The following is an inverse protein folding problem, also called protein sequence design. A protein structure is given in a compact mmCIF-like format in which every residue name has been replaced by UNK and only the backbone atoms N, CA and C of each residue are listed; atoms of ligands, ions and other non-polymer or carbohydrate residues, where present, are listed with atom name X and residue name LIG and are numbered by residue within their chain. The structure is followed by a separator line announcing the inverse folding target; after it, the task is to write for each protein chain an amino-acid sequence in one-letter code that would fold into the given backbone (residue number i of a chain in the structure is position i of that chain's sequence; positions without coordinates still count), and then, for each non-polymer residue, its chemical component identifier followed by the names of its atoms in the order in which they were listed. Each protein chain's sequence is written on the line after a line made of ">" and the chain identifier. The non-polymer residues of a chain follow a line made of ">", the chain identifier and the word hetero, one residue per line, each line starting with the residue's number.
data_IF_370912904421
#
_entry.id   IF_370912904421
#
_cell.length_a   1.000
_cell.length_b   1.000
_cell.length_c   1.000
_cell.angle_alpha   90.00
_cell.angle_beta   90.00
_cell.angle_gamma   90.00
#
_symmetry.space_group_name_H-M   'P 1'
#
loop_
_entity.id
_entity.type
_entity.pdbx_description
1 polymer ?
#
# COMPACT_ATOMS: atom_id res chain seq x y z
N UNK A 1 11.79 4.42 30.97
CA UNK A 1 10.53 5.36 31.32
C UNK A 1 9.61 5.62 30.11
N UNK A 2 8.64 5.46 30.26
CA UNK A 2 7.50 5.42 29.09
C UNK A 2 7.53 6.89 29.36
N UNK A 3 7.91 7.32 28.01
CA UNK A 3 7.95 8.95 27.74
C UNK A 3 6.16 9.39 27.76
N UNK A 4 6.19 9.93 28.53
CA UNK A 4 4.82 10.81 28.86
C UNK A 4 4.23 11.59 27.51
N UNK A 5 3.40 11.28 26.49
CA UNK A 5 2.80 11.88 26.20
C UNK A 5 2.56 11.64 24.56
N UNK A 6 2.45 10.25 24.41
CA UNK A 6 2.08 9.70 23.48
C UNK A 6 0.92 9.13 22.98
N UNK A 7 -0.06 9.13 21.53
CA UNK A 7 -1.43 9.18 21.20
C UNK A 7 -1.72 7.78 21.90
N UNK A 8 -3.28 8.14 21.59
CA UNK A 8 -4.52 6.74 21.90
C UNK A 8 -3.84 5.49 21.82
N UNK A 9 -2.61 4.96 21.11
CA UNK A 9 -2.06 4.40 20.10
C UNK A 9 -1.14 3.18 20.82
N UNK A 10 -0.43 4.13 22.18
CA UNK A 10 0.89 3.18 23.02
C UNK A 10 0.25 2.96 24.32
N UNK A 11 0.33 1.78 24.67
CA UNK A 11 0.02 1.62 26.08
C UNK A 11 0.64 1.71 26.84
N UNK A 12 1.37 2.13 28.33
CA UNK A 12 1.80 2.20 29.42
C UNK A 12 2.47 0.54 29.37
N UNK A 13 3.57 0.50 29.22
CA UNK A 13 4.15 -1.03 29.56
C UNK A 13 5.86 -1.03 29.47
N UNK A 14 6.51 -2.35 29.63
CA UNK A 14 7.88 -2.32 29.62
C UNK A 14 8.71 -1.90 28.84
N UNK A 15 9.59 -0.77 28.52
CA UNK A 15 10.26 -0.42 27.45
C UNK A 15 11.72 -0.98 28.06
N UNK A 16 12.29 -1.09 26.59
CA UNK A 16 14.28 -1.15 26.81
C UNK A 16 14.53 0.10 27.56
N UNK A 17 15.67 -0.32 27.93
CA UNK A 17 16.28 1.28 28.81
C UNK A 17 16.44 2.00 27.42
N UNK A 18 17.47 1.78 26.69
CA UNK A 18 17.83 2.68 25.59
C UNK A 18 16.71 2.66 24.29
N UNK A 19 15.26 2.22 24.43
CA UNK A 19 14.32 3.03 23.74
C UNK A 19 14.38 4.37 23.14
N UNK A 20 14.75 4.77 21.65
CA UNK A 20 14.14 6.01 21.59
C UNK A 20 13.16 5.77 20.46
N UNK A 21 12.35 6.76 20.34
CA UNK A 21 11.59 6.15 18.86
C UNK A 21 11.90 6.99 17.38
N UNK A 22 12.86 8.18 17.91
CA UNK A 22 13.65 8.32 17.06
C UNK A 22 14.78 7.99 16.32
N UNK A 23 15.07 7.18 16.77
CA UNK A 23 16.40 5.95 16.56
C UNK A 23 15.78 4.59 16.00
N UNK A 24 14.67 4.25 15.89
CA UNK A 24 13.62 3.09 15.09
C UNK A 24 14.26 2.71 13.89
N UNK A 25 14.13 3.47 13.14
CA UNK A 25 14.66 3.35 11.56
C UNK A 25 16.05 2.93 11.92
N UNK A 26 16.95 3.94 12.31
CA UNK A 26 18.75 4.07 11.79
C UNK A 26 19.12 2.47 12.93
N UNK A 27 18.00 2.25 13.66
CA UNK A 27 18.28 0.77 13.90
C UNK A 27 17.92 -0.60 12.82
N UNK A 28 17.03 -0.30 12.29
CA UNK A 28 16.57 -0.99 11.68
C UNK A 28 17.41 -0.71 10.39
N UNK A 29 18.18 0.24 10.01
CA UNK A 29 19.26 0.26 8.62
C UNK A 29 20.14 -0.43 9.34
N UNK A 30 20.67 -0.24 10.80
CA UNK A 30 21.92 -1.07 10.79
C UNK A 30 21.90 -2.33 11.05
N UNK A 31 20.80 -2.92 11.86
CA UNK A 31 20.48 -4.87 11.49
C UNK A 31 20.58 -4.82 10.37
N UNK A 32 20.10 -4.31 9.72
CA UNK A 32 20.14 -4.98 8.03
C UNK A 32 21.17 -4.85 7.19
N UNK A 33 22.35 -3.94 7.63
CA UNK A 33 23.59 -3.64 7.49
C UNK A 33 24.38 -4.82 8.12
N UNK A 34 24.43 -5.30 9.28
CA UNK A 34 25.15 -6.56 9.91
C UNK A 34 24.27 -7.80 9.30
N UNK A 35 22.98 -7.95 8.82
CA UNK A 35 22.57 -9.12 8.10
C UNK A 35 23.16 -8.87 6.84
N UNK A 36 23.27 -8.09 5.80
CA UNK A 36 23.95 -8.27 4.71
C UNK A 36 25.18 -8.72 4.96
N UNK A 37 26.13 -7.53 5.60
CA UNK A 37 27.94 -8.09 5.66
C UNK A 37 27.97 -9.48 6.01
N UNK A 38 26.98 -10.17 6.92
CA UNK A 38 27.17 -11.71 7.44
C UNK A 38 26.96 -12.42 6.11
N UNK A 39 25.72 -12.43 5.94
CA UNK A 39 25.59 -12.63 4.71
C UNK A 39 26.50 -13.02 3.28
N UNK A 40 26.92 -11.76 2.75
CA UNK A 40 28.01 -11.60 1.77
C UNK A 40 29.57 -12.29 1.84
N UNK A 41 29.79 -12.55 3.32
CA UNK A 41 30.87 -13.25 3.84
C UNK A 41 30.68 -14.75 3.41
N UNK A 42 29.39 -15.41 4.09
CA UNK A 42 28.78 -16.81 3.68
C UNK A 42 28.98 -16.92 1.97
N UNK A 43 28.88 -16.26 1.81
CA UNK A 43 28.32 -15.99 -0.05
C UNK A 43 26.81 -17.05 -0.16
N UNK A 44 26.32 -17.05 0.60
CA UNK A 44 24.46 -17.77 0.68
C UNK A 44 24.16 -17.23 -0.09
N UNK A 45 23.10 -17.39 -0.54
CA UNK A 45 21.58 -16.46 -1.25
C UNK A 45 21.25 -16.39 0.20
N UNK A 46 20.19 -14.95 0.38
CA UNK A 46 19.57 -14.41 1.14
C UNK A 46 18.66 -13.91 0.62
N UNK A 47 17.54 -13.96 1.87
CA UNK A 47 16.04 -12.70 1.49
C UNK A 47 15.98 -12.29 2.80
N UNK A 48 15.89 -10.93 3.04
CA UNK A 48 15.62 -10.06 3.57
C UNK A 48 14.61 -9.38 3.40
N UNK A 49 13.50 -9.19 4.57
CA UNK A 49 11.98 -8.29 4.37
C UNK A 49 12.86 -7.49 5.40
N UNK A 50 12.67 -6.40 5.17
CA UNK A 50 12.87 -4.80 6.51
C UNK A 50 11.65 -4.50 6.24
N UNK A 51 11.19 -4.67 7.38
CA UNK A 51 9.22 -4.24 7.57
C UNK A 51 9.08 -2.44 8.49
N UNK A 52 9.70 -1.52 7.86
CA UNK A 52 10.09 -0.02 8.54
C UNK A 52 8.37 0.49 9.17
N UNK A 53 8.52 0.89 9.99
CA UNK A 53 7.83 1.83 10.83
C UNK A 53 7.24 2.47 10.34
N UNK A 54 8.12 3.10 9.37
CA UNK A 54 7.59 4.63 8.83
C UNK A 54 6.96 4.66 7.17
N UNK A 55 6.29 5.39 7.07
CA UNK A 55 5.88 6.55 7.71
C UNK A 55 4.70 6.81 8.23
N UNK A 56 4.40 5.87 9.33
CA UNK A 56 3.21 5.89 10.40
C UNK A 56 3.46 6.30 11.46
N UNK A 57 2.03 6.44 12.07
CA UNK A 57 2.09 7.59 13.25
C UNK A 57 2.62 6.35 14.04
N UNK A 58 3.27 6.99 15.40
CA UNK A 58 3.74 8.20 15.59
C UNK A 58 4.67 8.41 14.64
N UNK A 59 4.80 10.05 13.95
CA UNK A 59 5.94 10.31 13.25
C UNK A 59 7.10 10.95 13.91
N UNK A 60 8.07 10.49 13.91
CA UNK A 60 9.46 10.69 15.09
C UNK A 60 10.59 10.46 14.50
N UNK A 61 10.68 11.84 13.54
CA UNK A 61 12.23 11.66 12.44
C UNK A 61 12.98 11.39 13.20
N UNK A 62 14.54 10.82 12.91
CA UNK A 62 15.80 11.44 13.39
C UNK A 62 15.49 12.91 13.61
N UNK A 63 17.00 14.03 14.24
CA UNK A 63 16.81 15.26 14.42
C UNK A 63 17.42 15.92 13.25
N UNK A 64 18.33 14.92 12.65
CA UNK A 64 19.06 15.87 11.08
C UNK A 64 17.88 15.81 9.95
N UNK A 65 16.24 15.73 10.54
CA UNK A 65 15.38 15.49 9.40
C UNK A 65 14.32 16.68 9.62
N UNK A 66 13.96 16.90 10.97
CA UNK A 66 13.42 17.89 11.57
C UNK A 66 13.59 19.60 10.91
N UNK A 67 12.05 19.58 10.29
CA UNK A 67 11.81 21.07 9.65
C UNK A 67 12.94 20.69 7.87
N UNK A 68 12.75 19.57 7.24
CA UNK A 68 13.60 19.89 6.22
C UNK A 68 13.04 19.39 5.23
N UNK A 69 11.40 18.99 5.04
CA UNK A 69 10.56 18.63 4.19
C UNK A 69 10.08 20.08 4.01
N UNK A 70 9.60 21.11 4.67
CA UNK A 70 8.61 22.30 4.71
C UNK A 70 7.37 21.48 4.41
N UNK A 71 7.08 20.36 4.85
CA UNK A 71 5.92 19.72 5.12
C UNK A 71 5.28 19.00 6.12
N UNK A 72 6.10 20.01 7.36
CA UNK A 72 5.64 19.30 8.97
C UNK A 72 6.56 17.88 9.00
N UNK A 73 6.31 16.99 10.25
CA UNK A 73 6.71 15.88 10.83
C UNK A 73 6.19 14.92 10.08
N UNK A 74 5.64 14.68 9.44
CA UNK A 74 5.23 13.79 8.37
C UNK A 74 5.98 13.23 6.94
N UNK A 75 6.81 14.62 6.32
CA UNK A 75 7.37 15.23 5.26
C UNK A 75 8.66 14.80 5.47
N UNK A 76 9.03 15.27 6.82
CA UNK A 76 10.20 15.33 7.34
C UNK A 76 10.44 13.67 7.98
N UNK A 77 9.36 13.23 8.15
CA UNK A 77 9.55 11.02 8.65
C UNK A 77 9.33 10.11 7.03
N UNK A 78 8.53 11.04 5.89
CA UNK A 78 9.06 10.58 4.49
C UNK A 78 10.31 10.75 4.24
N UNK A 79 10.89 12.08 4.48
CA UNK A 79 12.29 11.89 4.05
C UNK A 79 13.59 10.93 4.98
N UNK A 80 12.94 11.26 5.96
CA UNK A 80 13.89 10.02 6.66
C UNK A 80 13.79 8.51 6.20
N UNK A 81 12.51 8.46 6.08
CA UNK A 81 12.37 6.77 5.63
C UNK A 81 13.03 6.41 4.57
N UNK A 82 13.31 7.25 3.12
CA UNK A 82 13.73 7.69 1.91
C UNK A 82 14.93 7.70 2.64
N UNK A 83 16.28 8.15 3.23
CA UNK A 83 17.34 7.73 3.45
C UNK A 83 17.79 6.82 4.19
N UNK A 84 16.60 5.56 5.13
CA UNK A 84 16.82 4.72 5.75
C UNK A 84 16.87 3.76 4.34
N UNK A 85 15.96 3.68 2.79
CA UNK A 85 16.07 2.68 2.17
C UNK A 85 17.79 3.20 1.50
N UNK A 86 17.93 4.96 1.51
CA UNK A 86 19.28 4.75 0.59
C UNK A 86 20.61 4.04 1.87
N UNK A 87 20.69 4.25 2.60
CA UNK A 87 21.39 3.31 3.72
C UNK A 87 21.09 2.15 3.12
N UNK A 88 20.44 1.32 3.52
CA UNK A 88 20.19 -0.24 3.18
C UNK A 88 20.85 -0.36 1.68
N UNK A 89 20.65 0.59 0.93
CA UNK A 89 21.49 0.31 -0.65
C UNK A 89 22.89 0.44 -0.34
N UNK A 90 23.25 1.02 0.25
CA UNK A 90 24.58 1.45 0.79
C UNK A 90 25.44 0.25 1.32
N UNK A 91 24.89 -0.18 1.98
CA UNK A 91 24.92 -1.71 2.82
C UNK A 91 25.62 -2.79 1.98
N UNK A 92 24.25 -2.94 0.64
CA UNK A 92 24.47 -3.82 -0.36
C UNK A 92 25.96 -3.33 -1.15
N UNK A 93 26.25 -2.07 -1.69
CA UNK A 93 27.33 -2.08 -2.39
C UNK A 93 28.39 -1.66 -1.16
N UNK A 94 28.40 -1.41 -0.07
CA UNK A 94 29.58 -1.57 0.85
C UNK A 94 30.32 -3.57 0.45
N UNK A 95 29.20 -3.89 0.95
CA UNK A 95 29.34 -5.41 0.91
C UNK A 95 29.32 -6.32 -0.61
N UNK A 96 29.44 -5.36 -1.74
CA UNK A 96 29.61 -5.92 -2.83
C UNK A 96 28.69 -6.47 -3.57
N UNK A 97 27.41 -6.65 -3.08
CA UNK A 97 26.12 -7.70 -3.50
C UNK A 97 25.14 -7.13 -3.94
N UNK A 98 25.66 -5.32 -4.47
CA UNK A 98 24.63 -4.83 -5.11
C UNK A 98 23.87 -5.56 -6.38
N UNK A 99 24.92 -5.92 -7.15
CA UNK A 99 24.89 -6.00 -8.94
C UNK A 99 24.14 -7.48 -8.79
N UNK A 100 24.12 -8.04 -7.86
CA UNK A 100 23.58 -9.71 -7.57
C UNK A 100 22.22 -9.80 -6.66
N UNK A 101 21.99 -8.42 -6.46
CA UNK A 101 20.78 -8.27 -5.72
C UNK A 101 19.63 -7.18 -6.13
N UNK A 102 18.51 -8.22 -5.75
CA UNK A 102 17.28 -7.69 -6.13
C UNK A 102 16.33 -6.65 -4.96
N UNK A 103 16.29 -5.49 -5.32
CA UNK A 103 15.96 -4.93 -4.24
C UNK A 103 14.37 -4.01 -4.94
N UNK A 104 13.37 -4.95 -3.75
CA UNK A 104 12.49 -4.15 -4.01
C UNK A 104 11.77 -3.11 -2.83
N UNK A 105 11.46 -2.00 -3.29
CA UNK A 105 10.66 -0.80 -2.54
C UNK A 105 9.30 -0.80 -2.40
N UNK A 106 8.43 -0.84 -1.50
CA UNK A 106 7.06 -0.78 -1.43
C UNK A 106 6.24 -0.09 -0.21
N UNK A 107 4.99 -0.12 -0.17
CA UNK A 107 4.54 0.09 1.12
C UNK A 107 2.84 -1.20 0.84
N UNK A 108 3.15 -1.42 2.15
CA UNK A 108 1.46 -2.17 2.22
C UNK A 108 0.18 -1.49 1.86
N UNK A 109 0.04 -0.34 2.08
CA UNK A 109 -1.29 0.56 1.79
C UNK A 109 -1.31 1.41 1.26
N UNK A 110 -2.35 2.48 0.91
CA UNK A 110 -2.42 3.87 0.70
C UNK A 110 -1.70 4.95 1.98
N UNK A 111 -1.67 5.98 1.71
CA UNK A 111 -1.43 6.72 3.24
C UNK A 111 -2.78 6.96 3.94
N UNK A 112 -2.35 7.05 5.20
CA UNK A 112 -3.51 7.21 6.46
C UNK A 112 -3.85 9.20 6.39
N UNK A 113 -4.79 8.78 6.54
CA UNK A 113 -5.43 10.80 6.47
C UNK A 113 -5.05 11.13 7.90
N UNK A 114 -4.43 10.63 8.54
CA UNK A 114 -4.04 10.83 10.02
C UNK A 114 -2.60 10.48 10.25
N UNK A 115 -2.16 10.48 9.22
CA UNK A 115 -0.50 10.79 9.28
C UNK A 115 0.22 12.23 9.61
N UNK A 116 1.23 12.11 10.58
CA UNK A 116 1.87 13.64 10.67
C UNK A 116 0.87 13.73 11.96
N UNK A 117 -0.02 12.72 12.50
CA UNK A 117 -0.71 13.07 14.26
C UNK A 117 0.26 12.64 15.17
N UNK A 118 1.06 13.61 16.19
CA UNK A 118 1.62 13.74 16.82
C UNK A 118 0.87 13.27 18.74
N UNK A 119 0.10 13.92 18.38
CA UNK A 119 -0.56 14.24 19.73
C UNK A 119 -2.56 14.38 19.35
N UNK A 120 -3.23 14.42 20.22
CA UNK A 120 -4.76 14.78 20.03
C UNK A 120 -5.03 15.85 19.63
N UNK A 121 -4.22 17.15 19.84
CA UNK A 121 -4.30 18.57 19.87
C UNK A 121 -3.94 19.05 18.35
N UNK A 122 -2.76 18.08 17.72
CA UNK A 122 -2.49 18.48 16.82
C UNK A 122 -3.43 18.36 15.16
N UNK A 123 -4.06 19.19 14.52
CA UNK A 123 -4.36 19.12 13.23
C UNK A 123 -4.23 18.21 12.56
N UNK A 124 -5.00 17.77 11.59
CA UNK A 124 -5.06 16.70 10.49
C UNK A 124 -3.63 17.58 9.58
N UNK A 125 -2.34 16.87 9.46
CA UNK A 125 -1.52 17.54 9.01
C UNK A 125 -1.59 17.28 7.15
N UNK A 126 -2.36 16.07 7.03
CA UNK A 126 -2.74 16.12 5.58
C UNK A 126 -3.39 17.11 5.33
N UNK A 127 -4.13 17.31 5.59
CA UNK A 127 -5.47 18.28 5.46
C UNK A 127 -4.60 19.74 5.31
N UNK A 128 -3.68 19.92 5.80
CA UNK A 128 -2.92 21.43 5.95
C UNK A 128 -1.94 20.80 4.55
N UNK A 129 -1.40 19.64 4.65
CA UNK A 129 -0.73 19.31 2.90
C UNK A 129 -1.78 19.97 2.20
N UNK A 130 -2.60 18.86 1.61
CA UNK A 130 -3.54 18.82 1.02
C UNK A 130 -3.69 20.82 0.77
N UNK A 131 -4.18 21.48 1.43
CA UNK A 131 -4.77 23.26 1.15
C UNK A 131 -3.35 23.61 0.65
N UNK A 132 -2.16 22.99 0.67
CA UNK A 132 -0.91 23.56 -0.17
C UNK A 132 -0.13 22.90 -1.43
N UNK A 133 -1.61 22.14 -1.26
CA UNK A 133 -1.12 21.30 -3.22
C UNK A 133 -0.99 20.45 -3.17
N UNK A 134 -0.30 19.64 -1.85
CA UNK A 134 0.44 18.33 -1.84
C UNK A 134 -0.97 17.21 -1.27
N UNK A 135 -0.67 16.46 -2.17
CA UNK A 135 -1.38 15.36 -1.94
C UNK A 135 -0.71 13.66 -2.03
N UNK A 136 -0.38 13.63 -0.88
CA UNK A 136 0.30 12.39 -0.21
C UNK A 136 -0.13 11.34 -1.14
N UNK A 137 -1.54 11.12 -1.47
CA UNK A 137 -2.20 10.03 -2.68
C UNK A 137 -2.32 10.62 -3.85
N UNK A 138 -1.63 11.37 -4.71
CA UNK A 138 -1.16 11.75 -6.00
C UNK A 138 -3.02 12.34 -6.19
N UNK A 139 -3.10 11.70 -7.69
CA UNK A 139 -4.29 11.92 -8.21
C UNK A 139 -5.23 10.97 -7.81
N UNK A 140 -5.41 9.79 -6.67
CA UNK A 140 -5.77 8.75 -6.54
C UNK A 140 -6.68 9.23 -5.44
N UNK A 141 -8.16 8.67 -5.71
CA UNK A 141 -9.12 8.47 -4.57
C UNK A 141 -9.26 8.30 -3.05
N UNK A 142 -9.45 8.33 -2.35
CA UNK A 142 -9.43 7.94 -1.12
C UNK A 142 -7.82 8.01 -0.28
N UNK A 143 -8.14 7.24 0.65
CA UNK A 143 -6.76 7.03 1.63
C UNK A 143 -6.60 5.61 2.33
N UNK A 144 -5.80 5.34 3.13
CA UNK A 144 -5.89 3.86 3.90
C UNK A 144 -7.34 3.26 4.14
N UNK A 145 -7.80 2.39 4.48
CA UNK A 145 -8.86 1.88 4.43
C UNK A 145 -10.48 1.84 3.62
N UNK A 146 -10.08 2.61 2.76
CA UNK A 146 -10.86 2.85 1.24
C UNK A 146 -10.59 1.62 0.57
N UNK A 147 -11.21 1.59 -0.28
CA UNK A 147 -11.36 0.59 -1.73
C UNK A 147 -11.21 1.12 -2.81
N UNK A 148 -10.89 2.44 -2.25
CA UNK A 148 -10.57 3.55 -3.99
C UNK A 148 -9.00 3.31 -4.13
N UNK A 149 -8.58 3.84 -5.01
CA UNK A 149 -7.32 3.85 -5.32
C UNK A 149 -5.86 4.47 -4.61
N UNK A 150 -6.51 5.47 -3.82
CA UNK A 150 -5.55 6.08 -3.19
C UNK A 150 -5.54 5.37 -1.40
N UNK A 151 -6.40 4.27 -1.18
CA UNK A 151 -6.26 3.40 -0.34
C UNK A 151 -5.38 1.61 -0.68
N UNK A 152 -5.65 1.40 -1.90
CA UNK A 152 -4.73 0.10 -2.52
C UNK A 152 -3.66 0.25 -3.42
N UNK A 153 -3.80 1.41 -4.40
CA UNK A 153 -2.79 1.88 -5.12
C UNK A 153 -1.58 2.25 -3.95
N UNK A 154 0.30 1.67 -4.22
CA UNK A 154 0.91 1.97 -3.61
C UNK A 154 1.94 2.23 -4.01
N UNK A 155 3.23 2.65 -4.03
CA UNK A 155 4.63 3.00 -4.57
C UNK A 155 5.26 1.68 -5.14
N UNK A 156 5.85 1.13 -5.68
CA UNK A 156 6.19 0.15 -6.21
C UNK A 156 8.02 0.02 -7.15
N UNK A 157 8.88 0.45 -6.31
CA UNK A 157 10.07 0.08 -7.60
C UNK A 157 10.96 -1.43 -7.00
N UNK A 158 11.64 -1.53 -8.33
CA UNK A 158 12.25 -2.19 -8.44
C UNK A 158 13.99 -2.13 -9.12
N UNK A 159 14.85 -2.87 -8.39
CA UNK A 159 16.46 -2.50 -8.99
C UNK A 159 17.01 -3.54 -8.96
N UNK A 160 17.33 -3.88 -9.96
CA UNK A 160 18.00 -5.59 -10.16
C UNK A 160 18.84 -5.15 -11.75
N UNK A 161 20.00 -5.33 -11.46
CA UNK A 161 20.82 -4.84 -12.32
C UNK A 161 21.36 -5.85 -13.12
N UNK A 162 21.55 -5.74 -14.51
CA UNK A 162 21.44 -6.51 -15.35
C UNK A 162 20.23 -7.50 -15.47
N UNK A 163 19.22 -7.07 -15.33
CA UNK A 163 17.40 -7.95 -15.73
C UNK A 163 16.64 -6.82 -15.52
N UNK A 164 16.61 -5.44 -14.80
CA UNK A 164 15.32 -4.57 -14.65
C UNK A 164 16.45 -2.96 -15.63
N UNK A 165 16.00 -2.89 -16.44
CA UNK A 165 16.23 -1.73 -17.34
C UNK A 165 16.14 -0.45 -16.52
N UNK A 166 17.30 0.11 -15.94
CA UNK A 166 17.27 1.89 -15.30
C UNK A 166 16.25 2.79 -16.28
N UNK A 167 14.90 2.80 -15.10
CA UNK A 167 14.00 4.37 -15.61
C UNK A 167 13.19 3.79 -16.57
N UNK A 168 13.13 2.64 -16.75
CA UNK A 168 11.84 1.46 -17.33
C UNK A 168 10.87 1.68 -16.46
N UNK A 169 9.51 1.57 -16.98
CA UNK A 169 8.16 2.03 -16.34
C UNK A 169 7.14 0.86 -16.59
N UNK A 170 6.56 0.06 -16.57
CA UNK A 170 5.27 -1.19 -16.51
C UNK A 170 3.89 -0.50 -15.76
N UNK A 171 3.10 -0.58 -16.54
CA UNK A 171 1.50 0.03 -16.27
C UNK A 171 0.74 -1.47 -15.72
N UNK A 172 1.64 -2.97 -15.73
CA UNK A 172 0.68 -4.21 -15.67
C UNK A 172 0.62 -3.97 -14.51
N UNK A 173 -0.95 -4.75 -13.85
CA UNK A 173 -1.26 -5.41 -12.65
C UNK A 173 -0.15 -5.88 -11.75
N UNK A 174 0.10 -5.97 -10.67
CA UNK A 174 0.95 -7.04 -9.53
C UNK A 174 -0.23 -6.68 -8.27
N UNK A 175 -0.26 -7.50 -7.71
CA UNK A 175 -0.17 -7.38 -6.06
C UNK A 175 0.98 -7.85 -5.36
N UNK A 176 0.95 -7.01 -4.20
CA UNK A 176 2.02 -7.21 -3.13
C UNK A 176 2.14 -8.57 -2.74
N UNK A 177 1.00 -9.79 -2.95
CA UNK A 177 0.80 -11.25 -2.62
C UNK A 177 1.80 -11.71 -3.73
N UNK A 178 1.56 -11.39 -5.02
CA UNK A 178 2.67 -11.85 -6.15
C UNK A 178 3.96 -11.77 -5.52
N UNK A 179 4.63 -11.22 -4.77
CA UNK A 179 6.22 -11.43 -4.40
C UNK A 179 6.70 -12.78 -3.95
N UNK A 180 5.23 -13.57 -3.31
CA UNK A 180 5.77 -15.10 -2.91
C UNK A 180 6.16 -15.90 -3.93
N UNK A 181 5.03 -15.96 -5.28
CA UNK A 181 5.37 -16.71 -6.91
C UNK A 181 6.60 -16.21 -7.50
N UNK A 182 6.86 -14.86 -7.51
CA UNK A 182 8.07 -14.08 -7.96
C UNK A 182 9.42 -15.04 -7.16
N UNK A 183 9.89 -14.69 -6.07
CA UNK A 183 10.75 -15.21 -5.23
C UNK A 183 10.98 -16.96 -5.52
N UNK A 184 10.04 -17.67 -5.32
CA UNK A 184 9.58 -18.76 -6.02
C UNK A 184 10.24 -19.01 -7.09
N UNK A 185 9.90 -18.37 -8.41
CA UNK A 185 9.95 -18.70 -9.88
C UNK A 185 11.94 -18.36 -9.55
N UNK A 186 12.37 -17.09 -8.99
CA UNK A 186 13.96 -16.55 -9.18
C UNK A 186 14.63 -17.48 -7.85
N UNK A 187 13.97 -18.21 -7.13
CA UNK A 187 14.67 -19.20 -6.38
C UNK A 187 14.51 -20.52 -7.51
N UNK A 188 13.91 -20.90 -8.19
CA UNK A 188 13.46 -21.93 -8.94
C UNK A 188 12.56 -23.56 -8.27
N UNK A 189 11.97 -22.75 -7.65
CA UNK A 189 11.20 -23.42 -6.28
C UNK A 189 9.67 -23.31 -6.85
N UNK A 190 9.28 -24.81 -7.23
CA UNK A 190 7.78 -25.07 -7.51
C UNK A 190 6.59 -24.83 -6.74
N UNK A 191 5.99 -23.70 -6.28
CA UNK A 191 5.11 -23.49 -5.34
C UNK A 191 4.04 -24.93 -5.53
N UNK A 192 3.06 -25.67 -4.34
CA UNK A 192 1.95 -26.67 -4.05
C UNK A 192 0.58 -25.46 -4.50
N UNK A 193 0.00 -26.24 -4.55
CA UNK A 193 -1.55 -25.83 -4.85
C UNK A 193 -2.06 -24.94 -3.81
N UNK A 194 -1.63 -25.03 -2.14
CA UNK A 194 -2.06 -24.65 -1.18
C UNK A 194 -1.00 -23.65 -0.40
N UNK A 195 0.16 -23.03 -1.53
CA UNK A 195 1.15 -21.95 -1.47
C UNK A 195 0.77 -20.92 -2.07
N UNK A 196 0.53 -19.80 -1.30
CA UNK A 196 -0.08 -18.74 -2.25
C UNK A 196 -1.08 -18.87 -3.46
N UNK A 197 -2.41 -19.25 -3.21
CA UNK A 197 -3.19 -19.77 -3.84
C UNK A 197 -3.50 -18.71 -4.94
N UNK A 198 -3.48 -17.00 -5.09
CA UNK A 198 -3.54 -16.18 -5.31
C UNK A 198 -2.55 -15.31 -6.08
N UNK A 199 -1.07 -15.69 -5.88
CA UNK A 199 -0.34 -15.55 -6.32
C UNK A 199 0.45 -15.81 -7.52
N UNK A 200 0.71 -14.77 -8.11
CA UNK A 200 1.24 -14.78 -9.62
C UNK A 200 2.88 -14.32 -9.76
N UNK A 201 3.45 -14.91 -10.31
CA UNK A 201 5.25 -14.46 -10.71
C UNK A 201 4.76 -13.43 -11.81
N UNK A 202 5.14 -12.29 -10.88
CA UNK A 202 5.28 -10.79 -12.73
C UNK A 202 7.00 -11.17 -12.65
N UNK A 203 7.97 -11.76 -12.59
CA UNK A 203 9.06 -12.01 -13.24
C UNK A 203 9.10 -11.85 -14.56
N UNK A 204 8.26 -12.37 -15.04
CA UNK A 204 8.23 -11.99 -16.94
C UNK A 204 8.45 -10.40 -17.12
N UNK A 205 7.43 -9.71 -16.07
CA UNK A 205 7.25 -8.35 -16.01
C UNK A 205 8.67 -7.48 -16.25
N UNK A 206 9.67 -7.84 -15.09
CA UNK A 206 11.47 -8.09 -15.25
C UNK A 206 12.05 -8.03 -15.79
N UNK A 207 11.30 -9.12 -16.62
CA UNK A 207 12.59 -9.40 -18.03
C UNK A 207 12.09 -8.47 -18.93
N UNK A 208 11.43 -7.66 -18.88
CA UNK A 208 10.79 -6.74 -20.00
C UNK A 208 10.22 -7.84 -21.14
N UNK A 209 9.35 -8.75 -20.68
CA UNK A 209 8.73 -9.58 -21.55
C UNK A 209 7.56 -8.99 -21.61
N UNK A 210 6.53 -9.00 -23.03
CA UNK A 210 5.10 -8.35 -23.20
C UNK A 210 4.34 -9.34 -23.04
N UNK A 211 4.24 -10.16 -22.03
CA UNK A 211 3.62 -11.46 -21.88
C UNK A 211 2.44 -10.33 -20.46
N UNK A 212 1.13 -11.01 -20.71
CA UNK A 212 -0.09 -10.66 -19.46
C UNK A 212 0.00 -11.97 -18.67
N UNK A 213 0.80 -11.30 -17.75
CA UNK A 213 0.86 -12.29 -16.15
C UNK A 213 -0.61 -12.36 -15.48
N UNK A 214 -0.87 -11.37 -15.68
CA UNK A 214 -2.43 -10.70 -14.28
C UNK A 214 -3.54 -10.13 -15.35
N UNK A 215 -4.63 -10.49 -15.26
CA UNK A 215 -5.64 -10.04 -16.44
C UNK A 215 -6.43 -9.51 -15.01
N UNK A 216 -6.81 -10.15 -13.94
CA UNK A 216 -7.58 -9.82 -12.98
C UNK A 216 -7.42 -9.61 -11.45
N UNK A 217 -7.43 -8.93 -10.52
CA UNK A 217 -6.82 -9.20 -9.11
C UNK A 217 -7.97 -8.54 -7.91
N UNK A 218 -8.22 -9.71 -6.46
CA UNK A 218 -8.97 -9.15 -6.05
C UNK A 218 -8.32 -8.07 -4.80
N UNK A 219 -8.75 -6.65 -4.52
CA UNK A 219 -7.87 -6.21 -3.25
C UNK A 219 -9.30 -6.29 -2.30
N UNK A 220 -9.19 -6.54 -1.21
CA UNK A 220 -9.97 -7.09 -0.13
C UNK A 220 -10.39 -6.07 0.78
N UNK A 221 -11.29 -5.20 0.78
CA UNK A 221 -11.69 -3.86 1.34
C UNK A 221 -11.94 -4.73 3.28
N UNK A 222 -12.22 -3.48 4.06
CA UNK A 222 -12.63 -3.61 5.33
C UNK A 222 -14.45 -4.13 5.41
N UNK A 223 -14.96 -3.51 4.10
CA UNK A 223 -16.46 -3.83 4.14
C UNK A 223 -16.92 -3.57 2.18
N UNK A 224 -16.14 -3.61 1.58
CA UNK A 224 -16.49 -3.86 0.32
C UNK A 224 -15.21 -4.12 -0.24
N UNK A 225 -15.02 -5.24 -1.25
CA UNK A 225 -13.82 -5.63 -1.36
C UNK A 225 -13.84 -4.71 -3.39
N UNK A 226 -12.73 -4.64 -3.63
CA UNK A 226 -12.42 -4.29 -5.00
C UNK A 226 -11.49 -5.59 -5.86
N UNK A 227 -13.04 -5.58 -7.37
CA UNK A 227 -12.20 -6.42 -7.92
C UNK A 227 -11.86 -5.52 -9.24
N UNK A 228 -10.65 -5.83 -9.89
CA UNK A 228 -9.89 -5.67 -11.33
C UNK A 228 -9.98 -6.55 -12.27
N UNK A 229 -10.21 -5.73 -13.68
CA UNK A 229 -10.15 -6.65 -14.74
C UNK A 229 -9.59 -5.51 -15.53
N UNK A 230 -7.98 -5.74 -16.26
CA UNK A 230 -7.47 -4.83 -16.88
C UNK A 230 -8.08 -3.38 -16.39
N UNK A 231 -8.30 -1.94 -17.13
CA UNK A 231 -9.06 -1.28 -16.58
C UNK A 231 -9.98 -0.60 -15.57
N UNK A 232 -10.68 -1.72 -16.01
CA UNK A 232 -11.87 -1.97 -14.81
C UNK A 232 -11.97 -1.70 -13.49
N UNK A 233 -12.45 -1.40 -12.75
CA UNK A 233 -12.49 -1.60 -11.60
C UNK A 233 -13.80 -1.60 -10.46
N UNK A 234 -14.77 -2.93 -10.37
CA UNK A 234 -15.90 -2.88 -9.50
C UNK A 234 -15.34 -2.93 -8.24
N UNK A 235 -16.21 -1.75 -7.49
CA UNK A 235 -16.49 -2.29 -5.81
C UNK A 235 -17.68 -2.86 -5.67
N UNK A 236 -17.42 -3.53 -4.80
CA UNK A 236 -18.68 -4.70 -4.43
C UNK A 236 -19.23 -3.89 -2.90
N UNK A 237 -19.49 -2.49 -2.67
CA UNK A 237 -20.62 -1.85 -1.87
C UNK A 237 -20.27 -0.60 -2.07
N UNK A 238 -21.46 -0.06 -1.36
CA UNK A 238 -21.39 1.47 -1.47
C UNK A 238 -20.39 2.39 -0.79
N UNK A 239 -20.06 3.27 -1.45
CA UNK A 239 -19.09 3.93 -0.40
C UNK A 239 -17.84 3.41 -0.39
N UNK A 240 -16.73 4.41 0.56
CA UNK A 240 -15.24 3.69 0.53
C UNK A 240 -15.14 2.53 0.49
N UNK A 241 -15.69 1.84 1.08
CA UNK A 241 -15.57 0.56 2.28
C UNK A 241 -15.38 0.57 2.75
N UNK A 242 -14.39 1.58 3.38
CA UNK A 242 -14.10 1.81 4.73
C UNK A 242 -14.76 1.52 6.10
N UNK A 243 -14.52 0.96 7.09
CA UNK A 243 -15.26 1.33 8.91
C UNK A 243 -14.89 2.14 9.12
N UNK A 244 -14.20 2.95 9.07
CA UNK A 244 -14.07 4.59 10.07
C UNK A 244 -14.07 5.73 8.70
N UNK A 245 -15.07 6.42 8.92
CA UNK A 245 -15.42 7.60 8.34
C UNK A 245 -14.39 8.56 8.04
N UNK A 246 -13.65 8.73 7.14
CA UNK A 246 -12.47 9.96 7.19
C UNK A 246 -12.16 10.90 6.29
N UNK A 247 -12.74 11.55 6.30
CA UNK A 247 -12.53 13.43 6.21
C UNK A 247 -13.26 14.03 5.01
N UNK A 248 -13.08 13.28 3.94
CA UNK A 248 -14.14 13.44 2.60
C UNK A 248 -14.95 12.90 2.00
N UNK A 249 -15.01 11.22 2.62
CA UNK A 249 -15.93 10.41 1.90
C UNK A 249 -16.60 9.98 3.27
N UNK A 250 -18.03 9.90 2.63
CA UNK A 250 -18.77 9.25 4.04
C UNK A 250 -18.41 8.48 4.21
N UNK A 251 -18.55 7.98 5.36
CA UNK A 251 -18.39 6.51 6.13
C UNK A 251 -19.32 5.23 5.30
N UNK A 252 -18.64 4.34 5.08
CA UNK A 252 -19.72 3.09 4.33
C UNK A 252 -20.92 2.88 5.08
N UNK A 253 -20.83 2.65 6.57
CA UNK A 253 -22.03 3.31 7.05
C UNK A 253 -22.93 4.53 6.59
N UNK A 254 -22.50 5.34 6.46
CA UNK A 254 -23.52 7.07 5.78
C UNK A 254 -24.08 5.95 4.28
N UNK A 255 -23.05 5.42 3.98
CA UNK A 255 -23.44 5.43 2.32
C UNK A 255 -24.22 4.26 2.30
N UNK A 256 -24.01 3.25 3.47
CA UNK A 256 -25.54 2.25 3.50
C UNK A 256 -26.42 2.76 3.54
N UNK A 257 -26.59 3.81 5.20
CA UNK A 257 -28.09 4.41 5.43
C UNK A 257 -28.68 5.14 4.06
N UNK A 258 -28.05 5.73 3.37
CA UNK A 258 -28.50 6.33 2.51
C UNK A 258 -28.44 5.78 1.16
N UNK A 259 -28.08 4.32 1.17
CA UNK A 259 -28.55 3.58 0.18
C UNK A 259 -29.95 2.64 0.53
N UNK A 260 -30.09 3.10 1.64
CA UNK A 260 -30.86 2.08 2.45
C UNK A 260 -32.22 2.86 2.76
N UNK A 261 -31.99 4.52 2.52
CA UNK A 261 -33.05 5.35 2.56
C UNK A 261 -33.81 5.69 1.70
N UNK A 262 -32.88 5.59 0.32
CA UNK A 262 -33.10 6.11 -1.06
C UNK A 262 -34.02 4.62 -1.53
N UNK A 263 -33.66 3.17 -1.13
CA UNK A 263 -33.94 1.61 -1.70
C UNK A 263 -34.99 1.13 -0.50
N UNK A 264 -35.10 1.81 0.54
CA UNK A 264 -35.94 1.17 1.82
C UNK A 264 -35.26 0.19 2.78
N UNK A 265 -34.08 -0.58 2.35
CA UNK A 265 -33.40 -1.97 2.97
C UNK A 265 -31.77 -1.69 2.43
N UNK A 266 -31.64 -2.79 3.84
CA UNK A 266 -29.62 -3.04 3.25
C UNK A 266 -30.35 -4.33 2.35
N UNK A 267 -29.27 -4.85 1.77
CA UNK A 267 -29.30 -5.94 0.99
C UNK A 267 -29.34 -7.15 1.99
N UNK A 268 -30.08 -8.30 2.00
CA UNK A 268 -29.78 -9.54 2.47
C UNK A 268 -28.99 -10.00 2.71
N UNK A 269 -27.76 -10.59 1.32
CA UNK A 269 -27.28 -11.48 0.79
C UNK A 269 -26.58 -11.10 -0.37
N UNK A 270 -25.21 -11.50 -0.82
CA UNK A 270 -24.27 -11.14 -1.91
C UNK A 270 -25.33 -10.77 -2.88
N UNK A 271 -26.44 -11.84 -3.49
CA UNK A 271 -27.25 -11.74 -4.76
C UNK A 271 -27.78 -10.15 -4.71
N UNK A 272 -28.17 -9.22 -3.69
CA UNK A 272 -28.73 -8.82 -3.77
C UNK A 272 -27.80 -7.16 -3.99
N UNK A 273 -26.65 -7.34 -3.46
CA UNK A 273 -25.59 -6.50 -3.46
C UNK A 273 -24.99 -6.22 -5.14
N UNK A 274 -25.70 -6.67 -6.45
CA UNK A 274 -25.66 -6.90 -7.13
C UNK A 274 -26.45 -5.45 -8.49
N UNK A 275 -27.19 -4.91 -7.04
CA UNK A 275 -28.03 -4.09 -7.68
C UNK A 275 -27.15 -2.79 -8.19
N UNK A 276 -27.07 -2.10 -9.44
CA UNK A 276 -26.09 -0.91 -9.45
C UNK A 276 -26.22 0.40 -8.56
N UNK A 277 -27.20 0.23 -7.39
CA UNK A 277 -27.21 1.05 -6.29
C UNK A 277 -26.11 0.68 -5.32
N UNK A 278 -25.90 -0.64 -5.17
CA UNK A 278 -25.05 -0.88 -4.18
C UNK A 278 -23.69 -1.25 -4.53
N UNK A 279 -23.18 -1.10 -5.51
CA UNK A 279 -21.76 -1.43 -6.21
C UNK A 279 -20.99 -0.10 -7.39
N UNK A 280 -19.64 0.13 -7.68
CA UNK A 280 -19.53 1.14 -7.98
C UNK A 280 -18.23 0.30 -9.25
N UNK A 281 -18.95 1.11 -10.36
CA UNK A 281 -17.87 0.80 -11.68
C UNK A 281 -16.67 1.80 -11.91
N UNK A 282 -15.74 1.84 -12.61
CA UNK A 282 -14.53 2.58 -13.10
C UNK A 282 -13.99 2.26 -14.11
N UNK A 283 -13.74 3.02 -14.88
CA UNK A 283 -12.57 2.50 -15.96
C UNK A 283 -11.49 4.07 -15.20
N UNK A 284 -10.57 3.01 -14.79
CA UNK A 284 -9.36 3.44 -14.40
C UNK A 284 -8.50 4.18 -15.08
N UNK A 285 -8.72 4.13 -16.86
CA UNK A 285 -7.92 4.64 -18.07
C UNK A 285 -8.85 5.81 -17.93
N UNK A 286 -9.92 6.31 -18.07
CA UNK A 286 -10.47 7.26 -18.38
C UNK A 286 -10.43 8.04 -17.12
N UNK A 287 -11.09 7.62 -15.34
CA UNK A 287 -11.42 8.14 -14.57
C UNK A 287 -10.13 7.52 -13.66
N UNK A 288 -8.90 7.86 -13.72
CA UNK A 288 -8.14 7.13 -12.26
C UNK A 288 -8.52 7.85 -10.64
N UNK A 289 -9.25 9.36 -10.90
CA UNK A 289 -9.52 9.74 -9.49
C UNK A 289 -10.84 8.98 -9.37
N UNK A 290 -11.57 8.06 -9.43
CA UNK A 290 -12.98 7.18 -9.14
C UNK A 290 -14.30 8.33 -9.31
N UNK A 291 -14.25 9.21 -9.83
CA UNK A 291 -14.95 10.46 -9.88
C UNK A 291 -16.48 9.39 -10.36
N UNK A 292 -16.52 9.14 -11.66
CA UNK A 292 -17.46 8.91 -12.06
C UNK A 292 -17.81 7.57 -11.89
N UNK A 293 -19.20 7.33 -11.16
CA UNK A 293 -19.68 6.00 -10.95
C UNK A 293 -20.41 5.23 -12.28
N UNK A 294 -19.87 4.45 -13.18
CA UNK A 294 -20.45 4.21 -14.40
C UNK A 294 -21.27 2.88 -14.09
N UNK A 295 -21.78 1.99 -12.70
CA UNK A 295 -22.62 0.89 -12.86
C UNK A 295 -23.79 0.96 -13.31
N UNK A 296 -24.21 2.10 -13.01
CA UNK A 296 -26.01 1.95 -13.82
C UNK A 296 -26.01 2.31 -14.98
N UNK A 297 -24.87 2.77 -15.64
CA UNK A 297 -24.46 2.87 -17.29
C UNK A 297 -24.24 1.50 -17.93
N UNK A 298 -23.26 1.06 -17.28
CA UNK A 298 -22.31 -0.22 -17.67
C UNK A 298 -22.73 -1.82 -16.54
N UNK A 299 -23.94 -1.82 -16.56
CA UNK A 299 -24.41 -2.72 -15.52
C UNK A 299 -24.38 -3.95 -15.98
N UNK A 300 -23.72 -4.51 -17.42
CA UNK A 300 -24.19 -5.63 -17.93
C UNK A 300 -22.54 -6.09 -17.85
N UNK A 301 -21.50 -5.22 -17.88
CA UNK A 301 -20.67 -4.99 -17.59
C UNK A 301 -20.40 -5.60 -16.39
N UNK A 302 -20.74 -5.00 -15.47
CA UNK A 302 -20.60 -4.73 -13.48
C UNK A 302 -21.07 -6.42 -13.41
N UNK A 303 -22.13 -6.92 -13.98
CA UNK A 303 -22.61 -8.14 -13.74
C UNK A 303 -21.73 -9.60 -14.26
N UNK A 304 -21.36 -9.23 -15.35
CA UNK A 304 -20.29 -9.84 -15.94
C UNK A 304 -18.84 -10.28 -15.28
N UNK A 305 -18.71 -9.03 -14.11
CA UNK A 305 -17.28 -9.03 -12.93
C UNK A 305 -17.83 -9.37 -11.79
N UNK A 306 -18.94 -9.03 -11.41
CA UNK A 306 -19.57 -10.17 -10.11
C UNK A 306 -19.30 -11.60 -10.53
N UNK A 307 -19.95 -12.04 -11.45
CA UNK A 307 -19.97 -13.57 -12.05
C UNK A 307 -18.61 -14.07 -11.67
N UNK A 308 -17.51 -12.86 -12.45
CA UNK A 308 -16.28 -13.96 -12.39
C UNK A 308 -15.59 -13.98 -10.97
N UNK A 309 -15.96 -12.62 -10.28
CA UNK A 309 -15.31 -12.37 -8.77
C UNK A 309 -16.17 -13.13 -7.87
N UNK A 310 -17.15 -14.24 -8.59
CA UNK A 310 -17.74 -15.51 -7.34
C UNK A 310 -17.16 -16.87 -7.66
N UNK A 311 -16.17 -16.86 -8.76
CA UNK A 311 -15.53 -18.25 -9.21
C UNK A 311 -14.31 -17.96 -8.59
#
# INVERSE_FOLDING_TARGET
>A
TAQKGWSAFNRVGPAAEDFLDTEVLSTFCDEAGKFISSSSEKKDPFFLFVALTAPHTPSSPEAEFEGKSGMGIYGDFVMNTDACIGRVRDHLRKSGVDKSTMLIVSSDHGPGHYSGRQRKAIPHQMKEMEKEGHFSRGQWRGYKFSSYEGGLRVPFGVVWPGVVEPGSQNDSMVGLNDLMATCADIAGVELKDNQGPDSISFLPYLKNQEILVRNHMVAHGTRADAYYEGNWKLILGPGSGSSGGHFTEPKSEDAWKHAIQKFGRKPKNHSEIEHPTFIQLYDLAADPGEKNNLASIHFERAKKMIDRYKK
#
